data_IF_949347909865
#
_entry.id   IF_949347909865
#
_cell.length_a   1.000
_cell.length_b   1.000
_cell.length_c   1.000
_cell.angle_alpha   90.00
_cell.angle_beta   90.00
_cell.angle_gamma   90.00
#
_symmetry.space_group_name_H-M   'P 1'
#
loop_
_entity.id
_entity.type
_entity.pdbx_description
1 polymer ?
#
# COMPACT_ATOMS: atom_id res chain seq x y z
N UNK A 1 -18.18 30.68 14.86
CA UNK A 1 -17.79 29.91 14.52
C UNK A 1 -16.17 29.81 14.08
N UNK A 2 -14.79 29.36 14.73
CA UNK A 2 -13.74 29.42 14.13
C UNK A 2 -13.02 28.19 13.01
N UNK A 3 -13.53 28.69 11.95
CA UNK A 3 -13.05 27.93 11.28
C UNK A 3 -11.22 27.08 11.49
N UNK A 4 -10.72 26.68 12.16
CA UNK A 4 -9.32 26.75 11.91
C UNK A 4 -8.95 25.77 10.25
N UNK A 5 -8.66 26.90 9.62
CA UNK A 5 -7.62 26.16 8.15
C UNK A 5 -6.70 24.78 8.52
N UNK A 6 -6.73 23.96 8.11
CA UNK A 6 -5.83 22.76 7.96
C UNK A 6 -4.47 23.30 7.69
N UNK A 7 -3.50 23.05 8.59
CA UNK A 7 -2.46 23.28 8.67
C UNK A 7 -1.54 23.04 6.92
N UNK A 8 -0.91 23.16 6.37
CA UNK A 8 0.00 22.79 5.04
C UNK A 8 0.57 21.59 5.50
N UNK A 9 1.21 21.65 6.65
CA UNK A 9 1.92 20.43 6.92
C UNK A 9 1.57 19.15 7.00
N UNK A 10 0.02 19.41 7.73
CA UNK A 10 -1.13 18.20 8.07
C UNK A 10 -1.21 17.75 6.58
N UNK A 11 -1.72 18.17 5.47
CA UNK A 11 -2.30 17.93 4.45
C UNK A 11 -1.08 17.46 3.75
N UNK A 12 -0.12 17.85 3.48
CA UNK A 12 1.28 17.16 2.77
C UNK A 12 1.67 15.83 3.68
N UNK A 13 1.59 15.65 4.94
CA UNK A 13 1.57 14.71 5.35
C UNK A 13 0.78 13.53 5.12
N UNK A 14 -0.55 14.11 4.68
CA UNK A 14 -1.36 13.06 4.70
C UNK A 14 -1.37 12.43 2.95
N UNK A 15 -0.89 13.39 2.20
CA UNK A 15 -0.82 13.14 0.55
C UNK A 15 -0.12 12.56 0.14
N UNK A 16 1.56 12.20 1.40
CA UNK A 16 2.86 11.50 1.67
C UNK A 16 1.90 10.12 1.71
N UNK A 17 1.07 10.16 2.92
CA UNK A 17 0.89 8.55 3.90
C UNK A 17 0.02 8.21 2.21
N UNK A 18 -0.90 8.61 1.95
CA UNK A 18 -2.15 8.66 0.52
C UNK A 18 -1.74 7.92 -0.41
N UNK A 19 -0.53 8.56 -1.08
CA UNK A 19 0.39 8.21 -1.93
C UNK A 19 1.32 6.68 -1.93
N UNK A 20 1.77 6.57 -0.76
CA UNK A 20 2.52 5.64 -0.45
C UNK A 20 1.31 4.32 -0.40
N UNK A 21 0.28 4.31 0.58
CA UNK A 21 -0.74 3.70 0.33
C UNK A 21 -1.12 2.81 -1.24
N UNK A 22 -1.09 3.99 -1.55
CA UNK A 22 -2.00 3.86 -3.53
C UNK A 22 -0.44 2.63 -3.98
N UNK A 23 0.72 3.09 -4.00
CA UNK A 23 1.79 2.20 -4.40
C UNK A 23 1.71 0.91 -3.92
N UNK A 24 1.55 0.89 -2.83
CA UNK A 24 1.97 -0.48 -1.93
C UNK A 24 0.52 -1.10 -2.76
N UNK A 25 -1.08 -0.64 -2.88
CA UNK A 25 -2.00 -1.39 -2.90
C UNK A 25 -2.21 -1.72 -4.58
N UNK A 26 -1.12 -1.06 -5.70
CA UNK A 26 -1.26 -0.79 -7.02
C UNK A 26 -0.12 -2.29 -7.40
N UNK A 27 0.64 -2.34 -6.56
CA UNK A 27 1.83 -3.25 -7.07
C UNK A 27 1.82 -4.47 -7.37
N UNK A 28 1.98 -4.51 -8.67
CA UNK A 28 1.97 -5.70 -9.37
C UNK A 28 2.56 -6.79 -8.76
N UNK A 29 2.18 -8.00 -8.09
CA UNK A 29 2.98 -9.02 -7.63
C UNK A 29 3.46 -10.40 -9.16
N UNK A 30 4.49 -10.66 -8.46
CA UNK A 30 4.94 -11.72 -9.87
C UNK A 30 5.23 -12.75 -9.08
N UNK A 31 5.40 -13.92 -10.18
CA UNK A 31 5.73 -15.33 -9.59
C UNK A 31 7.07 -15.35 -8.79
N UNK A 32 7.34 -16.23 -7.83
CA UNK A 32 8.88 -16.66 -7.05
C UNK A 32 9.61 -17.30 -8.29
N UNK A 33 10.97 -16.54 -8.49
CA UNK A 33 12.04 -17.52 -9.82
C UNK A 33 12.48 -18.58 -9.37
N UNK A 34 12.20 -18.90 -7.44
CA UNK A 34 12.29 -20.49 -7.59
C UNK A 34 11.48 -21.26 -8.34
N UNK A 35 12.31 -22.44 -8.54
CA UNK A 35 11.51 -23.89 -9.18
C UNK A 35 10.29 -24.22 -7.83
N UNK A 36 9.49 -24.18 -8.66
CA UNK A 36 7.46 -25.09 -7.44
C UNK A 36 7.91 -26.21 -7.30
N UNK A 37 6.91 -26.87 -6.98
CA UNK A 37 6.79 -28.87 -6.86
C UNK A 37 5.85 -28.79 -7.99
N UNK A 38 5.93 -28.22 -9.11
CA UNK A 38 4.69 -28.28 -10.22
C UNK A 38 3.47 -28.13 -10.09
N UNK A 39 2.74 -28.18 -8.74
CA UNK A 39 1.27 -28.29 -8.72
C UNK A 39 0.90 -26.94 -8.43
N UNK A 40 1.59 -25.68 -7.99
CA UNK A 40 1.16 -24.52 -7.37
C UNK A 40 2.14 -23.52 -7.45
N UNK A 41 2.17 -21.96 -8.20
CA UNK A 41 2.65 -21.06 -8.11
C UNK A 41 3.05 -20.24 -7.04
N UNK A 42 3.86 -19.98 -6.56
CA UNK A 42 4.04 -19.27 -5.41
C UNK A 42 4.47 -17.63 -6.14
N UNK A 43 3.83 -16.36 -4.96
CA UNK A 43 4.68 -15.29 -5.92
C UNK A 43 5.35 -14.48 -5.04
N UNK A 44 5.66 -13.42 -4.88
CA UNK A 44 7.33 -13.31 -4.12
C UNK A 44 6.60 -11.86 -3.42
N UNK A 45 5.59 -11.36 -3.60
CA UNK A 45 4.60 -10.20 -1.90
C UNK A 45 3.35 -11.03 -1.54
N UNK A 46 3.17 -10.96 -0.43
CA UNK A 46 1.86 -11.30 0.12
C UNK A 46 0.75 -10.45 -0.13
N UNK A 47 -0.32 -11.29 -0.56
CA UNK A 47 -1.39 -10.58 -1.07
C UNK A 47 -2.43 -9.45 0.03
N UNK A 48 -2.08 -9.49 1.03
CA UNK A 48 -2.35 -8.55 1.80
C UNK A 48 -1.69 -8.86 3.21
N UNK A 49 -1.52 -7.54 3.86
CA UNK A 49 -0.82 -7.43 5.48
C UNK A 49 -1.33 -5.99 5.97
N UNK A 50 -1.32 -6.00 7.11
CA UNK A 50 -1.69 -4.93 8.10
C UNK A 50 -1.65 -3.38 7.35
N UNK A 51 -0.63 -3.23 6.72
CA UNK A 51 -0.01 -2.26 5.88
C UNK A 51 -1.47 -1.80 5.00
N UNK A 52 -2.25 -2.61 4.38
CA UNK A 52 -3.02 -2.46 3.40
C UNK A 52 -4.49 -2.05 4.05
N UNK A 53 -4.62 -1.56 5.33
CA UNK A 53 -5.94 -1.40 5.84
C UNK A 53 -5.97 0.36 5.73
N UNK A 54 -7.29 0.76 4.94
CA UNK A 54 -7.95 1.59 4.15
C UNK A 54 -7.07 2.97 5.47
N UNK A 55 -6.96 4.09 5.09
CA UNK A 55 -6.56 4.92 5.66
C UNK A 55 -7.89 6.42 6.33
N UNK A 56 -9.21 5.44 5.96
CA UNK A 56 -10.34 5.71 6.43
C UNK A 56 -10.15 7.09 8.26
#
# INVERSE_FOLDING_TARGET
>A
MTTIAPSTTFQDRKVALEKEHKILIEKTNTPQDTAGNGIYERYKNPVVTAAHVPLN
#
